data_IF_944627824705
#
_entry.id   IF_944627824705
#
_cell.length_a   1.000
_cell.length_b   1.000
_cell.length_c   1.000
_cell.angle_alpha   90.00
_cell.angle_beta   90.00
_cell.angle_gamma   90.00
#
_symmetry.space_group_name_H-M   'P 1'
#
loop_
_entity.id
_entity.type
_entity.pdbx_description
1 polymer ?
#
# COMPACT_ATOMS: atom_id res chain seq x y z
N UNK A 1 -40.56 0.01 21.55
CA UNK A 1 -40.46 1.12 21.31
C UNK A 1 -38.85 1.47 21.19
N UNK A 2 -38.22 -0.15 21.47
CA UNK A 2 -36.73 -0.39 20.93
C UNK A 2 -36.43 -0.11 19.82
N UNK A 3 -37.41 -1.21 19.31
CA UNK A 3 -36.81 -1.47 18.02
C UNK A 3 -37.25 -0.53 16.75
N UNK A 4 -38.38 0.28 17.28
CA UNK A 4 -38.19 1.70 16.20
C UNK A 4 -36.80 2.78 16.55
N UNK A 5 -36.10 3.09 17.63
CA UNK A 5 -35.20 3.72 18.23
C UNK A 5 -34.04 2.81 17.07
N UNK A 6 -33.52 1.38 16.96
CA UNK A 6 -32.82 1.18 16.77
C UNK A 6 -32.87 1.05 14.86
N UNK A 7 -33.57 0.95 14.38
CA UNK A 7 -34.66 0.49 12.93
C UNK A 7 -34.21 2.31 12.66
N UNK A 8 -34.33 3.22 13.27
CA UNK A 8 -34.14 4.68 12.96
C UNK A 8 -32.17 5.35 13.04
N UNK A 9 -31.50 4.63 14.06
CA UNK A 9 -30.44 4.70 14.17
C UNK A 9 -29.58 4.10 13.37
N UNK A 10 -30.26 2.91 13.14
CA UNK A 10 -29.15 1.97 11.77
C UNK A 10 -29.67 2.66 10.47
N UNK A 11 -30.72 3.74 10.30
CA UNK A 11 -31.06 4.25 8.96
C UNK A 11 -30.00 5.68 8.78
N UNK A 12 -30.43 6.22 10.19
CA UNK A 12 -29.33 7.60 9.99
C UNK A 12 -27.68 7.18 9.87
N UNK A 13 -27.21 6.13 10.31
CA UNK A 13 -25.94 5.41 10.34
C UNK A 13 -25.72 5.07 8.55
N UNK A 14 -26.67 4.62 8.27
CA UNK A 14 -27.08 4.51 6.59
C UNK A 14 -26.96 6.02 5.77
N UNK A 15 -27.39 6.87 5.77
CA UNK A 15 -27.69 7.96 5.87
C UNK A 15 -26.29 8.54 5.84
N UNK A 16 -25.59 8.87 6.86
CA UNK A 16 -24.49 9.39 7.29
C UNK A 16 -23.30 8.48 6.23
N UNK A 17 -23.04 7.24 6.10
CA UNK A 17 -22.50 6.20 5.33
C UNK A 17 -22.12 6.72 3.96
N UNK A 18 -23.80 7.15 3.35
CA UNK A 18 -23.70 7.28 1.66
C UNK A 18 -23.54 9.41 1.66
N UNK A 19 -23.68 10.01 2.84
CA UNK A 19 -23.78 11.32 2.25
C UNK A 19 -22.51 11.99 2.41
N UNK A 20 -21.73 11.35 3.38
CA UNK A 20 -20.52 11.90 3.96
C UNK A 20 -19.75 11.59 2.54
N UNK A 21 -19.44 10.56 2.06
CA UNK A 21 -18.59 10.72 0.58
C UNK A 21 -19.19 11.38 -0.88
N UNK A 22 -20.87 11.96 -0.74
CA UNK A 22 -21.24 12.34 -1.64
C UNK A 22 -21.50 13.81 -1.25
N UNK A 23 -20.79 14.48 -0.18
CA UNK A 23 -21.00 15.80 0.37
C UNK A 23 -19.46 16.29 -0.23
N UNK A 24 -18.20 15.48 -0.01
CA UNK A 24 -16.80 15.66 0.24
C UNK A 24 -16.56 15.54 -1.98
N UNK A 25 -15.92 16.41 -2.49
CA UNK A 25 -15.46 16.32 -3.44
C UNK A 25 -15.29 14.55 -4.23
N UNK A 26 -15.15 14.46 -5.60
CA UNK A 26 -14.92 12.98 -6.04
C UNK A 26 -13.32 12.80 -5.31
N UNK A 27 -13.04 13.41 -5.33
CA UNK A 27 -11.61 13.05 -4.21
C UNK A 27 -11.43 12.16 -3.17
N UNK A 28 -12.49 12.68 -2.34
CA UNK A 28 -12.35 12.08 -0.98
C UNK A 28 -12.96 10.96 -1.11
N UNK A 29 -13.75 10.46 -1.78
CA UNK A 29 -14.95 9.61 -1.99
C UNK A 29 -14.26 8.18 -1.20
N UNK A 30 -12.82 7.86 -1.68
CA UNK A 30 -12.09 6.54 -1.59
C UNK A 30 -11.86 7.21 -0.38
N UNK A 31 -11.50 7.83 0.57
CA UNK A 31 -10.77 8.04 1.94
C UNK A 31 -12.18 8.13 2.74
N UNK A 32 -12.82 8.54 2.32
CA UNK A 32 -13.87 8.23 3.49
C UNK A 32 -14.72 6.65 3.18
N UNK A 33 -14.75 5.98 2.38
CA UNK A 33 -15.09 4.49 2.31
C UNK A 33 -13.92 3.93 2.88
N UNK A 34 -12.52 4.45 2.72
CA UNK A 34 -11.27 3.30 3.37
C UNK A 34 -11.64 3.53 5.25
N UNK A 35 -12.06 4.94 5.82
CA UNK A 35 -12.19 5.14 7.04
C UNK A 35 -13.66 4.60 7.11
N UNK A 36 -14.65 4.48 6.70
CA UNK A 36 -15.69 3.51 6.90
C UNK A 36 -16.03 2.43 7.02
N UNK A 37 -15.12 1.40 5.94
CA UNK A 37 -14.74 0.24 5.83
C UNK A 37 -13.85 -0.47 7.38
N UNK A 38 -12.89 0.72 7.86
CA UNK A 38 -12.10 0.72 9.13
C UNK A 38 -13.15 0.56 10.49
N UNK A 39 -13.96 1.44 10.36
CA UNK A 39 -15.02 1.59 11.14
C UNK A 39 -15.53 0.55 11.45
N UNK A 40 -16.26 -0.26 10.11
CA UNK A 40 -17.34 -1.15 10.58
C UNK A 40 -16.42 -2.38 10.97
N UNK A 41 -14.90 -2.91 10.47
CA UNK A 41 -14.23 -3.86 10.94
C UNK A 41 -14.07 -3.67 13.11
N UNK A 42 -13.94 -2.54 13.30
CA UNK A 42 -13.90 -2.22 14.48
C UNK A 42 -15.13 -2.42 15.39
N UNK A 43 -16.37 -2.16 14.93
CA UNK A 43 -17.48 -2.59 15.42
C UNK A 43 -17.94 -4.05 15.17
N UNK A 44 -17.59 -4.77 13.82
CA UNK A 44 -17.36 -6.23 14.09
C UNK A 44 -16.75 -6.82 15.19
N UNK A 45 -15.50 -6.07 15.50
CA UNK A 45 -14.48 -6.81 16.86
C UNK A 45 -15.59 -6.58 17.84
N UNK A 46 -15.82 -5.26 18.32
CA UNK A 46 -17.00 -4.95 19.51
C UNK A 46 -18.33 -5.74 19.77
N UNK A 47 -18.50 -6.28 18.57
CA UNK A 47 -19.88 -7.11 18.41
C UNK A 47 -19.50 -8.74 17.99
N UNK A 48 -18.06 -8.94 17.82
CA UNK A 48 -18.14 -10.65 17.89
C UNK A 48 -18.80 -10.77 16.19
N UNK A 49 -19.49 -10.06 15.73
CA UNK A 49 -20.11 -10.05 14.34
C UNK A 49 -19.69 -10.28 12.97
N UNK A 50 -19.31 -11.64 12.62
CA UNK A 50 -19.07 -12.44 11.35
C UNK A 50 -19.36 -11.56 10.31
N UNK A 51 -20.66 -10.99 10.09
CA UNK A 51 -21.51 -10.65 8.97
C UNK A 51 -21.31 -9.09 8.35
N UNK A 52 -20.97 -8.43 9.95
CA UNK A 52 -20.35 -6.59 9.65
C UNK A 52 -18.93 -7.23 9.07
N UNK A 53 -18.02 -7.89 9.84
CA UNK A 53 -16.62 -8.53 9.33
C UNK A 53 -16.28 -8.42 7.30
N UNK A 54 -17.10 -9.14 7.15
CA UNK A 54 -17.23 -9.51 5.88
C UNK A 54 -17.95 -8.23 5.08
N UNK A 55 -18.88 -7.24 5.28
CA UNK A 55 -19.18 -6.05 4.86
C UNK A 55 -18.32 -5.09 4.97
N UNK A 56 -17.62 -4.93 5.62
CA UNK A 56 -15.78 -3.84 5.94
C UNK A 56 -14.89 -4.83 5.26
N UNK A 57 -14.75 -6.39 4.63
CA UNK A 57 -13.69 -6.09 3.88
C UNK A 57 -14.39 -6.11 2.14
N UNK A 58 -15.89 -6.61 2.13
CA UNK A 58 -16.37 -6.26 0.62
C UNK A 58 -16.34 -4.46 0.41
N UNK A 59 -16.10 -3.34 1.84
CA UNK A 59 -16.05 -2.27 1.30
C UNK A 59 -14.47 -2.13 0.96
N UNK A 60 -13.61 -2.80 1.78
CA UNK A 60 -12.14 -2.22 1.55
C UNK A 60 -11.79 -3.10 -0.26
N UNK A 61 -12.41 -3.82 -0.99
CA UNK A 61 -12.54 -4.82 -2.03
C UNK A 61 -12.58 -3.59 -3.33
N UNK A 62 -13.69 -2.75 -2.54
CA UNK A 62 -14.51 -1.88 -3.13
C UNK A 62 -13.62 -0.20 -3.56
N UNK A 63 -12.98 -0.24 -2.24
CA UNK A 63 -11.79 1.03 -1.74
C UNK A 63 -10.42 0.55 -2.26
N UNK A 64 -9.80 -0.56 -2.81
CA UNK A 64 -8.72 -1.23 -3.55
C UNK A 64 -8.66 -0.87 -5.04
N UNK A 65 -10.40 -1.70 -5.30
CA UNK A 65 -10.56 -1.29 -6.83
C UNK A 65 -10.26 0.11 -7.72
N UNK A 66 -11.47 0.65 -6.73
CA UNK A 66 -11.22 2.18 -7.03
C UNK A 66 -9.99 3.07 -6.95
N UNK A 67 -9.24 2.44 -5.99
CA UNK A 67 -7.63 3.33 -5.80
C UNK A 67 -7.07 3.06 -7.26
N UNK A 68 -7.24 1.77 -7.69
CA UNK A 68 -6.63 0.75 -8.53
C UNK A 68 -7.13 1.80 -10.39
N UNK A 69 -8.15 1.38 -10.07
CA UNK A 69 -8.97 2.04 -11.42
C UNK A 69 -9.30 3.58 -11.66
N UNK A 70 -9.59 4.11 -10.57
CA UNK A 70 -9.83 5.27 -10.77
C UNK A 70 -9.16 6.84 -10.15
N UNK A 71 -8.38 6.15 -8.86
CA UNK A 71 -7.96 7.13 -7.79
C UNK A 71 -6.54 7.74 -9.14
N UNK A 72 -5.52 6.46 -9.29
CA UNK A 72 -4.53 6.42 -9.53
C UNK A 72 -4.05 6.83 -10.96
N UNK A 73 -4.82 6.57 -11.66
CA UNK A 73 -5.21 7.27 -13.32
C UNK A 73 -5.57 8.62 -13.24
N UNK A 74 -6.40 9.14 -12.64
CA UNK A 74 -7.11 10.86 -12.31
C UNK A 74 -6.11 11.41 -11.55
N UNK A 75 -5.07 10.80 -10.80
CA UNK A 75 -4.00 11.82 -10.62
C UNK A 75 -2.67 11.56 -10.88
N UNK A 76 -2.36 10.65 -11.36
CA UNK A 76 -1.00 10.86 -12.75
C UNK A 76 -0.98 10.28 -13.84
N UNK A 77 -1.68 10.74 -14.36
CA UNK A 77 -1.66 10.57 -15.79
C UNK A 77 -1.33 11.67 -16.32
N UNK A 78 -2.06 13.16 -15.95
CA UNK A 78 -1.46 13.90 -16.69
C UNK A 78 -0.46 14.44 -15.97
N UNK A 79 0.83 14.71 -16.78
CA UNK A 79 1.91 14.78 -15.58
C UNK A 79 2.34 16.88 -16.02
N UNK A 80 2.42 17.00 -14.77
CA UNK A 80 2.75 18.46 -14.61
C UNK A 80 3.99 19.02 -15.08
N UNK A 81 4.69 19.18 -16.38
CA UNK A 81 5.99 19.79 -16.34
C UNK A 81 6.17 21.70 -16.21
N UNK A 82 7.17 21.66 -15.01
CA UNK A 82 7.55 23.02 -15.14
C UNK A 82 6.39 23.46 -13.99
N UNK A 83 6.07 22.88 -12.70
CA UNK A 83 5.08 23.48 -11.95
C UNK A 83 5.81 24.16 -11.02
N UNK A 84 5.42 25.47 -10.44
CA UNK A 84 6.36 26.25 -9.16
C UNK A 84 6.16 25.44 -8.29
N UNK A 85 7.21 25.27 -7.29
CA UNK A 85 7.22 24.74 -6.02
C UNK A 85 6.20 24.54 -5.07
N UNK A 86 5.35 25.97 -5.04
CA UNK A 86 3.89 25.98 -3.96
C UNK A 86 3.45 25.28 -5.09
N UNK A 87 2.66 25.34 -6.02
CA UNK A 87 1.61 24.66 -6.21
C UNK A 87 1.91 22.61 -6.52
N UNK A 88 3.56 22.19 -6.71
CA UNK A 88 3.51 21.36 -6.81
C UNK A 88 3.42 20.69 -4.70
N UNK A 89 3.39 21.27 -3.73
CA UNK A 89 3.59 21.32 -2.31
C UNK A 89 1.94 21.67 -2.00
N UNK A 90 0.77 21.58 -2.82
CA UNK A 90 -0.58 22.10 -2.14
C UNK A 90 -1.12 20.64 -2.87
N UNK A 91 -1.09 19.86 -3.90
CA UNK A 91 -1.00 19.11 -4.93
C UNK A 91 -0.69 17.76 -4.08
N UNK A 92 0.57 17.95 -3.73
CA UNK A 92 1.19 16.61 -3.10
C UNK A 92 0.65 16.18 -1.47
N UNK A 93 0.31 17.56 -1.04
CA UNK A 93 -0.99 17.43 0.31
C UNK A 93 -2.15 16.78 0.05
N UNK A 94 -2.40 17.02 -1.24
CA UNK A 94 -4.16 16.98 -1.80
C UNK A 94 -3.79 14.90 -1.90
N UNK A 95 -2.80 14.73 -2.64
CA UNK A 95 -2.33 13.01 -3.23
C UNK A 95 -1.85 12.57 -1.77
N UNK A 96 -1.88 12.67 -1.11
CA UNK A 96 -1.17 12.34 0.33
C UNK A 96 -2.40 11.52 1.08
N UNK A 97 -3.02 13.00 0.88
CA UNK A 97 -4.83 12.75 1.72
C UNK A 97 -5.09 11.52 1.37
N UNK A 98 -5.74 11.83 -0.14
CA UNK A 98 -6.23 10.87 -0.99
C UNK A 98 -5.67 9.38 -0.88
N UNK A 99 -4.51 8.88 -1.20
CA UNK A 99 -3.66 7.83 -1.15
C UNK A 99 -3.33 7.77 0.63
N UNK A 100 -2.95 8.37 1.36
CA UNK A 100 -2.66 8.33 2.83
C UNK A 100 -3.47 7.45 3.50
N UNK A 101 -4.56 8.20 3.62
CA UNK A 101 -5.77 7.80 4.11
C UNK A 101 -6.14 6.11 4.02
N UNK A 102 -6.22 5.83 2.82
CA UNK A 102 -6.67 4.54 2.52
C UNK A 102 -5.27 3.54 2.65
N UNK A 103 -4.44 3.75 2.69
CA UNK A 103 -3.04 3.08 2.98
C UNK A 103 -2.91 3.18 4.70
N UNK A 104 -3.14 4.33 5.23
CA UNK A 104 -3.18 4.09 6.53
C UNK A 104 -4.30 3.04 7.27
N UNK A 105 -5.71 3.43 6.85
CA UNK A 105 -6.68 2.62 7.04
C UNK A 105 -6.46 1.00 6.85
N UNK A 106 -5.92 0.78 5.88
CA UNK A 106 -4.91 -0.99 5.74
C UNK A 106 -4.41 -1.48 7.06
N UNK A 107 -3.32 -0.59 7.65
CA UNK A 107 -2.60 -0.51 8.14
C UNK A 107 -3.10 -0.49 9.79
N UNK A 108 -4.27 -0.26 9.55
CA UNK A 108 -4.92 0.09 10.53
C UNK A 108 -5.60 -1.05 11.27
N UNK A 109 -6.37 -1.83 9.79
CA UNK A 109 -7.94 -2.58 9.85
C UNK A 109 -6.49 -4.10 10.14
N UNK A 110 -5.26 -4.14 9.75
CA UNK A 110 -4.36 -5.00 10.23
C UNK A 110 -3.99 -5.24 11.49
N UNK A 111 -3.91 -3.92 12.71
CA UNK A 111 -3.74 -3.92 13.75
C UNK A 111 -4.92 -4.46 14.32
N UNK A 112 -5.85 -4.19 13.87
CA UNK A 112 -7.52 -3.79 14.19
C UNK A 112 -7.75 -5.91 14.64
N UNK A 113 -7.37 -6.29 13.25
CA UNK A 113 -7.26 -8.36 13.05
C UNK A 113 -6.79 -8.74 14.06
N UNK A 114 -5.31 -8.25 14.57
CA UNK A 114 -4.27 -8.71 15.04
C UNK A 114 -4.96 -8.16 16.81
N UNK A 115 -5.30 -7.77 17.26
CA UNK A 115 -5.68 -7.21 18.30
C UNK A 115 -6.98 -6.88 18.31
N UNK A 116 -8.33 -7.64 18.75
CA UNK A 116 -9.68 -7.42 18.60
C UNK A 116 -9.65 -7.01 19.73
N UNK A 117 -10.64 -5.49 19.49
CA UNK A 117 -11.45 -5.16 21.03
C UNK A 117 -12.11 -5.79 21.97
N UNK A 118 -12.04 -5.37 23.20
CA UNK A 118 -12.88 -6.02 24.23
C UNK A 118 -14.22 -6.13 24.02
N UNK A 119 -14.90 -7.19 23.81
CA UNK A 119 -16.18 -7.51 23.04
C UNK A 119 -17.32 -6.72 24.45
N UNK A 120 -18.26 -6.66 23.64
CA UNK A 120 -19.37 -6.36 24.53
C UNK A 120 -20.19 -7.29 24.85
N UNK A 121 -21.52 -7.36 26.04
CA UNK A 121 -22.03 -8.94 26.09
C UNK A 121 -22.80 -8.83 24.65
N UNK A 122 -22.50 -10.53 24.14
CA UNK A 122 -23.42 -10.62 22.79
C UNK A 122 -24.46 -9.74 22.37
N UNK A 123 -24.44 -8.83 21.70
CA UNK A 123 -25.84 -8.35 20.72
C UNK A 123 -26.67 -9.36 20.12
N UNK A 124 -25.60 -9.66 19.08
CA UNK A 124 -26.52 -11.09 18.07
C UNK A 124 -26.01 -12.22 18.70
N UNK A 125 -27.01 -13.28 18.85
CA UNK A 125 -27.04 -14.55 18.95
C UNK A 125 -25.93 -15.25 18.14
N UNK A 126 -25.21 -16.18 18.16
CA UNK A 126 -24.37 -16.58 17.07
C UNK A 126 -24.87 -17.92 16.67
N UNK A 127 -25.89 -18.13 16.46
CA UNK A 127 -27.20 -19.17 15.91
C UNK A 127 -27.39 -18.29 14.53
N UNK A 128 -27.55 -16.37 14.66
CA UNK A 128 -27.93 -15.93 13.01
C UNK A 128 -26.82 -15.02 12.84
N UNK A 129 -25.45 -15.70 12.95
CA UNK A 129 -24.21 -15.43 12.20
C UNK A 129 -23.82 -16.06 11.54
N UNK A 130 -22.91 -15.22 10.30
CA UNK A 130 -22.29 -16.33 9.03
C UNK A 130 -21.00 -16.97 9.66
N UNK A 131 -20.73 -18.25 8.33
CA UNK A 131 -18.88 -18.41 9.20
C UNK A 131 -18.01 -17.75 8.53
N UNK A 132 -17.17 -17.76 8.81
CA UNK A 132 -15.46 -16.90 8.63
C UNK A 132 -15.23 -17.68 7.73
N UNK A 133 -15.59 -16.89 6.06
CA UNK A 133 -14.68 -16.92 5.34
C UNK A 133 -12.87 -16.75 5.21
N UNK A 134 -12.68 -15.89 5.85
CA UNK A 134 -11.44 -15.32 5.95
C UNK A 134 -11.17 -15.36 7.13
N UNK A 135 -9.95 -16.48 7.27
CA UNK A 135 -9.55 -16.54 8.96
C UNK A 135 -8.53 -15.52 9.04
N UNK A 136 -8.71 -15.02 10.55
CA UNK A 136 -8.00 -13.68 11.13
C UNK A 136 -6.39 -13.75 10.52
N UNK A 137 -5.39 -14.70 10.33
CA UNK A 137 -4.53 -14.56 9.84
C UNK A 137 -4.42 -13.93 8.48
N UNK A 138 -5.31 -14.70 8.00
CA UNK A 138 -5.09 -14.27 5.97
C UNK A 138 -5.15 -13.25 6.54
N UNK A 139 -6.52 -12.70 6.68
CA UNK A 139 -7.12 -11.01 6.65
C UNK A 139 -5.85 -10.14 6.89
N UNK A 140 -5.16 -10.20 8.28
CA UNK A 140 -3.93 -9.65 8.42
C UNK A 140 -3.20 -9.56 7.70
N UNK A 141 -2.05 -10.94 7.03
CA UNK A 141 -1.34 -10.28 5.89
C UNK A 141 -1.87 -10.06 4.72
N UNK A 142 -3.20 -10.05 4.40
CA UNK A 142 -3.60 -9.30 3.13
C UNK A 142 -3.60 -8.44 3.15
N UNK A 143 -4.16 -7.67 4.22
CA UNK A 143 -3.99 -6.00 4.76
C UNK A 143 -2.61 -5.50 4.48
N UNK A 144 -1.64 -6.35 5.20
CA UNK A 144 -0.81 -6.04 5.53
C UNK A 144 0.05 -5.73 4.03
N UNK A 145 -0.06 -6.87 2.85
CA UNK A 145 0.39 -6.86 1.97
C UNK A 145 -0.46 -5.89 1.00
N UNK A 146 -1.42 -5.59 1.29
CA UNK A 146 -2.22 -4.53 -0.06
C UNK A 146 -1.40 -3.16 0.74
N UNK A 147 -1.62 -3.03 1.60
CA UNK A 147 -1.15 -1.68 2.45
C UNK A 147 0.05 -1.37 1.89
N UNK A 148 1.50 -2.35 1.96
CA UNK A 148 2.59 -2.07 1.07
C UNK A 148 2.65 -1.87 0.09
N UNK A 149 1.91 -2.61 -0.56
CA UNK A 149 1.83 -2.40 -2.39
C UNK A 149 0.95 -1.25 -2.60
N UNK A 150 0.12 -0.59 -1.83
CA UNK A 150 -0.69 0.60 -2.22
C UNK A 150 1.04 1.30 -1.87
N UNK A 151 1.53 1.36 -0.75
CA UNK A 151 2.67 2.42 -0.14
C UNK A 151 3.79 2.89 -1.63
N UNK A 152 4.45 1.39 -1.91
CA UNK A 152 5.15 1.13 -2.93
C UNK A 152 4.51 2.48 -4.05
N UNK A 153 3.48 1.82 -4.79
CA UNK A 153 2.64 2.43 -6.02
C UNK A 153 3.10 3.54 -5.40
N UNK A 154 2.54 4.39 -4.48
CA UNK A 154 2.31 5.83 -4.70
C UNK A 154 3.31 6.71 -4.17
N UNK A 155 4.30 5.81 -3.14
CA UNK A 155 5.31 6.41 -3.42
C UNK A 155 6.62 6.36 -4.22
N UNK A 156 6.31 5.27 -5.82
CA UNK A 156 6.97 5.36 -6.73
C UNK A 156 6.85 6.23 -7.99
N UNK A 157 5.15 6.54 -7.23
CA UNK A 157 4.47 7.53 -8.76
C UNK A 157 4.32 8.86 -8.00
N UNK A 158 4.89 9.29 -6.81
CA UNK A 158 4.95 10.73 -6.10
C UNK A 158 6.82 10.96 -6.75
N UNK A 159 7.55 9.84 -6.48
CA UNK A 159 9.20 10.08 -6.82
C UNK A 159 8.77 10.64 -8.45
N UNK A 160 8.17 9.86 -9.07
CA UNK A 160 8.71 9.93 -10.30
C UNK A 160 7.98 11.36 -10.87
N UNK A 161 6.64 12.02 -9.91
CA UNK A 161 6.25 13.29 -10.61
C UNK A 161 7.16 14.58 -10.19
N UNK A 162 7.38 14.35 -8.61
CA UNK A 162 9.22 14.94 -8.25
C UNK A 162 9.90 15.55 -9.28
N UNK A 163 10.71 14.13 -9.43
CA UNK A 163 11.49 13.80 -10.72
C UNK A 163 11.49 14.50 -11.63
N UNK A 164 10.91 14.36 -11.90
CA UNK A 164 9.78 14.83 -13.81
C UNK A 164 9.60 16.59 -13.46
N UNK A 165 9.12 17.02 -12.46
CA UNK A 165 9.19 18.20 -12.31
C UNK A 165 10.62 19.25 -12.46
N UNK A 166 11.34 18.41 -10.99
CA UNK A 166 12.82 19.76 -10.65
C UNK A 166 13.68 18.97 -11.48
N UNK A 167 13.94 17.47 -11.54
CA UNK A 167 15.55 17.21 -11.96
C UNK A 167 15.13 15.93 -13.34
N UNK A 168 15.00 15.80 -14.18
CA UNK A 168 14.43 14.68 -15.11
C UNK A 168 14.92 13.86 -15.41
N UNK A 169 16.37 14.10 -15.90
CA UNK A 169 17.83 13.47 -16.14
C UNK A 169 17.84 12.33 -14.53
N UNK A 170 17.06 12.80 -13.45
CA UNK A 170 17.37 11.23 -12.58
C UNK A 170 16.09 11.01 -12.26
N UNK A 171 14.94 10.80 -12.97
CA UNK A 171 14.30 10.27 -12.76
C UNK A 171 13.88 8.77 -12.58
N UNK A 172 15.03 8.03 -13.99
CA UNK A 172 15.20 6.59 -14.42
C UNK A 172 15.62 6.15 -13.03
N UNK A 173 17.12 6.70 -12.74
CA UNK A 173 17.58 6.37 -11.80
C UNK A 173 17.02 6.14 -10.18
N UNK A 174 16.34 7.30 -9.94
CA UNK A 174 15.97 8.18 -8.53
C UNK A 174 14.48 6.42 -8.53
N UNK A 175 13.83 6.49 -9.42
CA UNK A 175 13.05 4.99 -9.11
C UNK A 175 13.80 4.04 -8.80
N UNK A 176 14.49 3.65 -9.36
CA UNK A 176 15.73 2.21 -9.33
C UNK A 176 16.11 2.41 -7.76
N UNK A 177 16.68 3.55 -7.46
CA UNK A 177 16.81 3.46 -6.27
C UNK A 177 16.07 3.08 -4.83
N UNK A 178 14.45 4.19 -5.32
CA UNK A 178 13.56 3.45 -4.33
C UNK A 178 13.16 2.14 -4.09
N UNK A 179 13.09 1.57 -5.45
CA UNK A 179 12.90 0.14 -5.38
C UNK A 179 13.60 -0.49 -4.71
N UNK A 180 15.18 0.00 -4.98
CA UNK A 180 15.97 -0.91 -4.34
C UNK A 180 15.76 -0.69 -2.39
N UNK A 181 15.29 0.67 -2.10
CA UNK A 181 15.41 0.77 -0.59
C UNK A 181 14.23 -0.08 -0.23
N UNK A 182 13.10 -0.12 -1.18
CA UNK A 182 11.91 -0.70 -0.71
C UNK A 182 12.47 -2.63 -0.53
N UNK A 183 13.24 -3.21 -1.49
CA UNK A 183 13.79 -4.49 -1.42
C UNK A 183 14.79 -5.08 -0.48
N UNK A 184 15.49 -3.59 -0.21
CA UNK A 184 16.12 -4.45 1.09
C UNK A 184 15.50 -4.11 2.44
N UNK A 185 14.50 -3.49 2.64
CA UNK A 185 13.96 -2.93 3.92
C UNK A 185 12.68 -4.17 3.69
N UNK A 186 12.39 -4.82 2.77
CA UNK A 186 11.51 -6.21 3.05
C UNK A 186 12.38 -7.08 2.93
N UNK A 187 13.57 -7.30 2.99
CA UNK A 187 14.87 -8.37 2.97
C UNK A 187 15.19 -8.44 4.54
N UNK A 188 15.40 -6.65 4.98
CA UNK A 188 15.65 -7.08 6.35
C UNK A 188 14.46 -6.97 7.19
N UNK A 189 13.24 -7.13 6.90
CA UNK A 189 12.17 -7.08 7.98
C UNK A 189 11.48 -8.48 7.75
N UNK A 190 11.83 -9.07 6.59
CA UNK A 190 11.22 -10.67 6.38
C UNK A 190 12.76 -11.42 7.30
N UNK A 191 13.64 -10.85 7.14
CA UNK A 191 15.01 -11.44 8.05
C UNK A 191 14.90 -11.45 9.89
N UNK A 192 14.36 -9.75 9.94
CA UNK A 192 13.76 -9.36 11.67
C UNK A 192 12.85 -10.12 12.00
N UNK A 193 12.18 -10.41 11.07
CA UNK A 193 10.56 -11.10 11.66
C UNK A 193 10.57 -13.04 11.35
N UNK A 194 11.31 -13.39 10.92
CA UNK A 194 11.59 -14.50 10.26
C UNK A 194 10.88 -15.02 9.58
N UNK A 195 9.77 -14.05 8.60
CA UNK A 195 8.96 -14.26 7.21
C UNK A 195 9.68 -14.85 6.28
N UNK A 196 9.54 -15.87 5.75
CA UNK A 196 10.16 -16.15 4.45
C UNK A 196 9.55 -15.15 3.20
N UNK A 197 8.03 -15.43 3.33
CA UNK A 197 7.27 -14.70 2.21
C UNK A 197 8.18 -13.54 1.67
N UNK A 198 8.23 -12.70 2.98
CA UNK A 198 8.70 -10.86 2.18
C UNK A 198 10.44 -11.19 2.30
N UNK A 199 11.34 -12.19 2.84
CA UNK A 199 12.38 -12.06 2.22
C UNK A 199 12.41 -12.63 0.39
N UNK A 200 11.55 -13.28 0.07
CA UNK A 200 11.14 -13.69 -1.62
C UNK A 200 10.90 -12.82 -2.05
N UNK A 201 9.53 -11.80 -1.59
CA UNK A 201 9.61 -10.65 -2.31
C UNK A 201 10.23 -10.01 -2.51
N UNK A 202 11.45 -9.81 -1.34
CA UNK A 202 12.04 -8.28 -1.46
C UNK A 202 13.14 -8.62 -2.47
N UNK A 203 13.41 -9.77 -2.26
CA UNK A 203 14.73 -10.87 -3.23
C UNK A 203 14.39 -10.75 -5.26
N UNK A 204 13.18 -11.26 -5.46
CA UNK A 204 12.37 -10.88 -6.11
C UNK A 204 12.61 -9.03 -6.65
N UNK A 205 12.19 -8.62 -5.91
CA UNK A 205 11.98 -6.97 -5.77
C UNK A 205 13.59 -6.39 -6.40
N UNK A 206 14.04 -6.89 -5.80
CA UNK A 206 15.77 -6.60 -5.84
C UNK A 206 15.98 -7.45 -7.15
N UNK A 207 16.08 -8.41 -7.08
CA UNK A 207 16.66 -9.05 -8.49
C UNK A 207 15.87 -8.05 -10.11
N UNK A 208 14.72 -7.73 -10.19
CA UNK A 208 13.65 -6.51 -10.76
C UNK A 208 15.01 -5.31 -10.80
N UNK A 209 15.38 -4.87 -9.54
CA UNK A 209 15.68 -3.54 -9.72
C UNK A 209 17.30 -3.65 -10.36
N UNK A 210 18.16 -4.79 -9.94
CA UNK A 210 19.32 -5.28 -10.54
C UNK A 210 19.39 -5.10 -12.20
N UNK A 211 17.88 -6.00 -12.69
CA UNK A 211 17.61 -6.29 -14.03
C UNK A 211 17.53 -4.70 -14.41
N UNK A 212 16.82 -3.91 -14.03
CA UNK A 212 16.35 -3.03 -14.48
C UNK A 212 17.69 -2.07 -14.78
N UNK A 213 18.13 -2.00 -14.03
CA UNK A 213 19.22 -0.66 -13.86
C UNK A 213 20.68 -1.51 -14.96
N UNK A 214 20.68 -2.33 -15.18
CA UNK A 214 21.42 -3.19 -16.07
C UNK A 214 20.99 -2.58 -17.47
N UNK A 215 19.57 -2.92 -17.57
CA UNK A 215 19.36 -3.30 -19.03
C UNK A 215 18.69 -1.72 -19.66
N UNK A 216 17.98 -0.94 -18.72
CA UNK A 216 16.87 0.39 -18.61
C UNK A 216 18.25 1.58 -18.66
N UNK A 217 18.89 1.44 -17.63
CA UNK A 217 19.49 2.60 -16.95
C UNK A 217 21.05 2.68 -17.60
N UNK A 218 21.49 1.64 -17.43
CA UNK A 218 23.00 1.30 -18.06
C UNK A 218 22.51 1.32 -20.01
N UNK A 219 21.09 1.34 -20.34
CA UNK A 219 21.32 1.43 -22.15
C UNK A 219 21.13 2.70 -22.60
N UNK A 220 20.73 3.92 -21.74
CA UNK A 220 20.60 5.13 -22.01
C UNK A 220 22.24 5.51 -22.01
N UNK A 221 23.25 4.94 -20.93
CA UNK A 221 24.84 5.61 -21.07
C UNK A 221 25.38 5.26 -22.51
N UNK A 222 25.88 6.41 -22.75
CA UNK A 222 27.04 5.62 -24.09
C UNK A 222 27.72 4.67 -24.13
N UNK A 223 28.21 4.19 -25.04
CA UNK A 223 28.36 2.44 -25.15
C UNK A 223 29.71 2.24 -24.36
N UNK A 224 30.33 3.34 -24.09
CA UNK A 224 31.95 3.06 -23.43
C UNK A 224 31.48 2.92 -22.04
N UNK A 225 30.40 3.69 -21.16
CA UNK A 225 29.94 3.69 -19.86
C UNK A 225 29.32 2.46 -20.00
N UNK A 226 29.00 2.02 -20.69
CA UNK A 226 28.22 0.91 -20.65
C UNK A 226 28.72 -0.47 -20.06
N UNK A 227 30.22 -0.67 -21.49
CA UNK A 227 30.96 -1.47 -21.25
C UNK A 227 31.77 -1.34 -20.03
N UNK A 228 32.58 -0.28 -19.38
CA UNK A 228 33.32 -0.21 -18.47
C UNK A 228 32.03 -0.66 -17.20
N UNK A 229 30.88 0.14 -16.68
CA UNK A 229 30.24 -0.48 -15.87
C UNK A 229 29.76 -2.10 -15.63
N UNK A 230 29.68 -2.80 -17.26
CA UNK A 230 29.78 -4.28 -16.95
C UNK A 230 31.01 -4.70 -16.58
N UNK A 231 32.22 -4.79 -17.30
CA UNK A 231 33.78 -4.95 -16.54
C UNK A 231 33.51 -4.78 -14.97
N UNK A 232 33.19 -3.80 -14.58
CA UNK A 232 33.53 -3.47 -12.91
C UNK A 232 32.61 -3.92 -12.72
N UNK A 233 31.35 -4.35 -12.58
CA UNK A 233 30.35 -5.17 -12.01
C UNK A 233 30.87 -6.75 -12.05
N UNK A 234 31.44 -7.35 -12.97
CA UNK A 234 31.96 -8.65 -13.26
C UNK A 234 33.24 -9.21 -12.34
N UNK A 235 34.13 -7.81 -12.40
CA UNK A 235 35.09 -7.76 -11.43
C UNK A 235 34.64 -8.04 -9.67
N UNK A 236 33.41 -6.85 -9.67
CA UNK A 236 33.04 -6.86 -8.14
C UNK A 236 32.66 -8.08 -7.95
N UNK A 237 31.67 -8.64 -8.56
CA UNK A 237 31.34 -9.73 -8.83
C UNK A 237 31.80 -11.28 -8.43
N UNK A 238 33.09 -11.53 -8.94
CA UNK A 238 34.49 -12.18 -8.72
C UNK A 238 35.15 -11.86 -8.00
N UNK A 239 35.62 -10.98 -7.32
CA UNK A 239 36.01 -10.56 -5.82
C UNK A 239 34.98 -10.53 -4.85
N UNK A 240 34.12 -10.83 -4.98
CA UNK A 240 33.10 -10.72 -4.23
C UNK A 240 33.07 -12.37 -3.54
N UNK A 241 32.85 -13.29 -5.02
CA UNK A 241 32.94 -14.78 -4.56
C UNK A 241 34.03 -15.24 -4.30
N UNK A 242 35.38 -14.73 -4.41
CA UNK A 242 36.61 -15.09 -3.82
C UNK A 242 36.41 -14.67 -2.86
N UNK A 243 36.20 -13.58 -2.13
CA UNK A 243 36.04 -13.63 -0.79
C UNK A 243 35.17 -14.45 0.27
N UNK A 244 34.30 -14.75 -0.52
CA UNK A 244 33.20 -15.77 -0.11
C UNK A 244 33.66 -17.22 0.31
N UNK A 245 34.19 -17.89 -0.57
CA UNK A 245 34.76 -18.90 -1.07
C UNK A 245 36.11 -18.75 0.02
N UNK A 246 37.26 -17.88 0.06
CA UNK A 246 38.36 -17.88 0.45
C UNK A 246 37.81 -17.55 2.56
N UNK A 247 36.86 -17.46 3.22
CA UNK A 247 36.13 -17.01 4.84
C UNK A 247 35.19 -18.49 4.39
N UNK A 248 35.25 -19.19 3.56
CA UNK A 248 34.12 -20.45 3.71
C UNK A 248 35.28 -21.81 4.09
N UNK A 249 36.59 -21.42 3.61
CA UNK A 249 37.54 -22.66 3.85
C UNK A 249 38.29 -22.33 5.51
#
# INVERSE_FOLDING_TARGET
>A
DRELLLSFTALAALFITITVPLALSSEWITATWAVQALVMLWIAGKLDSKFLQHLGYVLYMIVLGRFICIDLPTQYIFVSTGMPLGEYAVQFMERLMIFGVPIASFVAAGRLLQSPPEGLPMAVERDNDIDNLVQGNWAVILAATVALGMLFVFTSLELREFLDAFVPGLCAGGISILWAVFALSMIGGGIYKNTRALRYVGLALFAVVAWKVFFVDLARLEQIYRIVAFLLSGILLLSGSFVYLTFRT
#
